data_IF_791461618112
#
_entry.id   IF_791461618112
#
_cell.length_a   1.000
_cell.length_b   1.000
_cell.length_c   1.000
_cell.angle_alpha   90.00
_cell.angle_beta   90.00
_cell.angle_gamma   90.00
#
_symmetry.space_group_name_H-M   'P 1'
#
loop_
_entity.id
_entity.type
_entity.pdbx_description
1 polymer ?
#
# COMPACT_ATOMS: atom_id res chain seq x y z
N UNK A 1 31.53 42.74 24.21
CA UNK A 1 30.31 42.04 23.76
C UNK A 1 30.89 40.38 23.59
N UNK A 2 30.54 39.85 24.48
CA UNK A 2 30.70 38.49 24.59
C UNK A 2 30.01 37.80 25.23
N UNK A 3 28.15 38.33 25.61
CA UNK A 3 27.58 37.45 26.14
C UNK A 3 26.08 36.71 25.04
N UNK A 4 26.43 37.15 23.66
CA UNK A 4 25.14 36.51 22.39
C UNK A 4 25.67 35.21 22.22
N UNK A 5 27.11 34.82 22.01
CA UNK A 5 27.18 33.27 21.40
C UNK A 5 27.12 32.48 22.77
N UNK A 6 26.95 32.95 24.54
CA UNK A 6 26.68 31.81 25.20
C UNK A 6 25.30 31.57 25.10
N UNK A 7 24.93 32.06 24.64
CA UNK A 7 22.96 32.00 24.46
C UNK A 7 22.75 30.53 23.56
N UNK A 8 23.31 31.31 22.14
CA UNK A 8 23.50 30.35 20.92
C UNK A 8 23.87 28.69 21.34
N UNK A 9 25.01 28.81 22.17
CA UNK A 9 25.49 27.50 22.33
C UNK A 9 24.54 26.87 23.51
N UNK A 10 24.07 27.36 24.22
CA UNK A 10 22.76 27.04 25.66
C UNK A 10 21.97 26.13 24.05
N UNK A 11 21.29 27.08 23.58
CA UNK A 11 20.07 26.37 22.92
C UNK A 11 20.54 25.28 21.71
N UNK A 12 21.76 26.04 21.47
CA UNK A 12 22.07 24.67 20.95
C UNK A 12 22.17 22.77 21.43
N UNK A 13 22.89 23.55 22.40
CA UNK A 13 23.16 21.96 23.42
C UNK A 13 21.38 21.80 24.20
N UNK A 14 20.96 22.54 24.01
CA UNK A 14 19.20 21.92 24.47
C UNK A 14 18.69 20.97 23.46
N UNK A 15 19.12 22.06 22.08
CA UNK A 15 18.43 21.07 20.93
C UNK A 15 19.00 19.84 20.74
N UNK A 16 20.31 19.69 20.75
CA UNK A 16 21.06 18.36 20.81
C UNK A 16 20.51 17.12 21.98
N UNK A 17 20.44 17.96 23.14
CA UNK A 17 20.01 16.71 23.99
C UNK A 17 18.59 16.61 24.09
N UNK A 18 17.69 17.32 23.41
CA UNK A 18 16.28 16.92 22.91
C UNK A 18 16.14 15.92 21.79
N UNK A 19 17.29 15.76 20.74
CA UNK A 19 17.47 15.00 19.50
C UNK A 19 18.30 13.40 20.24
N UNK A 20 18.90 13.60 21.16
CA UNK A 20 19.40 12.17 21.65
C UNK A 20 18.18 11.63 22.79
N UNK A 21 17.71 12.64 23.47
CA UNK A 21 16.27 12.01 24.24
C UNK A 21 15.54 11.11 23.15
N UNK A 22 15.26 11.97 21.95
CA UNK A 22 14.04 11.18 21.07
C UNK A 22 15.18 9.97 20.06
N UNK A 23 15.95 9.75 19.61
CA UNK A 23 17.12 9.00 19.18
C UNK A 23 16.78 7.62 20.63
N UNK A 24 17.20 7.98 21.37
CA UNK A 24 16.98 6.92 22.39
C UNK A 24 15.35 6.32 22.90
N UNK A 25 14.90 6.89 22.77
CA UNK A 25 13.31 6.89 22.76
C UNK A 25 12.83 5.69 21.71
N UNK A 26 13.31 5.86 20.39
CA UNK A 26 13.18 5.53 18.93
C UNK A 26 13.34 3.94 19.53
N UNK A 27 15.14 4.38 19.93
CA UNK A 27 16.23 2.92 20.00
C UNK A 27 15.44 1.92 20.96
N UNK A 28 15.07 2.55 22.24
CA UNK A 28 14.22 1.51 22.57
C UNK A 28 12.32 1.06 22.08
N UNK A 29 12.35 2.19 21.31
CA UNK A 29 10.83 1.39 20.09
C UNK A 29 11.16 0.20 19.51
N UNK A 30 12.74 0.73 18.46
CA UNK A 30 13.00 -0.44 17.89
C UNK A 30 13.61 -1.82 18.16
N UNK A 31 14.02 -1.52 19.48
CA UNK A 31 14.58 -2.81 19.96
C UNK A 31 13.40 -4.04 19.81
N UNK A 32 11.94 -3.48 20.56
CA UNK A 32 10.92 -4.42 20.62
C UNK A 32 10.45 -4.87 19.05
N UNK A 33 11.09 -4.62 18.12
CA UNK A 33 10.22 -4.54 16.56
C UNK A 33 10.60 -5.49 15.88
N UNK A 34 9.82 -6.82 15.93
CA UNK A 34 10.65 -7.74 15.45
C UNK A 34 10.08 -7.67 13.78
N UNK A 35 10.50 -7.61 12.50
CA UNK A 35 10.67 -7.08 11.34
C UNK A 35 10.95 -8.80 10.83
N UNK A 36 9.79 -8.92 10.23
CA UNK A 36 9.20 -10.42 9.81
C UNK A 36 9.44 -10.12 8.28
N UNK A 37 10.19 -11.08 7.12
CA UNK A 37 10.10 -10.31 5.63
C UNK A 37 9.43 -12.02 4.99
N UNK A 38 8.19 -11.47 4.65
CA UNK A 38 7.81 -12.92 3.54
C UNK A 38 8.32 -12.35 2.13
N UNK A 39 9.36 -13.53 1.90
CA UNK A 39 10.16 -13.79 0.58
C UNK A 39 9.22 -15.42 -0.50
N UNK A 40 9.03 -14.94 -1.28
CA UNK A 40 8.42 -15.97 -2.70
C UNK A 40 8.37 -15.30 -3.95
N UNK A 41 7.97 -16.33 -4.61
CA UNK A 41 8.20 -15.55 -6.29
C UNK A 41 7.05 -14.68 -6.54
N UNK A 42 7.61 -13.54 -7.82
CA UNK A 42 6.21 -12.68 -8.40
C UNK A 42 4.65 -13.37 -8.48
N UNK A 43 4.06 -12.27 -7.76
CA UNK A 43 2.86 -12.65 -7.58
C UNK A 43 1.93 -13.71 -6.67
N UNK A 44 3.17 -14.68 -6.09
CA UNK A 44 2.45 -15.53 -5.46
C UNK A 44 1.57 -15.02 -4.05
N UNK A 45 0.98 -14.35 -4.12
CA UNK A 45 0.13 -13.87 -3.13
C UNK A 45 0.74 -13.32 -1.51
N UNK A 46 2.12 -12.86 -1.45
CA UNK A 46 2.91 -12.15 -0.13
C UNK A 46 1.71 -10.94 0.31
N UNK A 47 1.44 -10.44 -0.53
CA UNK A 47 0.43 -9.18 -0.28
C UNK A 47 -1.07 -9.15 0.78
N UNK A 48 -1.26 -10.72 -0.35
CA UNK A 48 -2.71 -11.19 0.31
C UNK A 48 -2.58 -11.94 1.80
N UNK A 49 -1.37 -12.51 1.90
CA UNK A 49 -1.16 -13.74 3.30
C UNK A 49 -0.99 -12.17 4.45
N UNK A 50 -0.21 -11.47 4.05
CA UNK A 50 0.04 -9.93 4.86
C UNK A 50 -1.78 -9.61 5.33
N UNK A 51 -2.34 -9.18 3.96
CA UNK A 51 -3.51 -8.42 4.50
C UNK A 51 -4.65 -9.73 5.25
N UNK A 52 -4.48 -11.13 4.95
CA UNK A 52 -5.15 -11.97 5.50
C UNK A 52 -4.92 -12.38 7.41
N UNK A 53 -3.67 -11.86 7.75
CA UNK A 53 -2.66 -11.63 8.75
C UNK A 53 -3.15 -10.54 9.43
N UNK A 54 -3.06 -9.48 9.05
CA UNK A 54 -4.16 -8.31 9.47
C UNK A 54 -5.76 -8.28 9.70
N UNK A 55 -6.48 -9.44 9.05
CA UNK A 55 -7.73 -9.66 9.11
C UNK A 55 -8.22 -10.77 10.32
N UNK A 56 -7.08 -11.40 10.37
CA UNK A 56 -7.43 -12.69 11.26
C UNK A 56 -6.83 -12.98 12.70
N UNK A 57 -6.07 -12.02 13.07
CA UNK A 57 -5.22 -11.74 14.17
C UNK A 57 -6.52 -10.94 15.08
N UNK A 58 -7.36 -11.50 15.63
CA UNK A 58 -8.02 -11.42 16.30
C UNK A 58 -8.27 -12.55 17.80
N UNK A 59 -7.42 -13.68 17.69
CA UNK A 59 -8.16 -15.33 18.56
C UNK A 59 -6.55 -15.39 19.39
N UNK A 60 -5.51 -14.52 19.62
CA UNK A 60 -5.10 -14.29 20.71
C UNK A 60 -4.73 -13.53 21.71
N UNK A 61 -4.25 -13.93 23.14
CA UNK A 61 -4.54 -12.53 24.54
C UNK A 61 -2.94 -11.91 24.47
N UNK A 62 -2.26 -11.62 23.14
CA UNK A 62 -0.93 -11.21 23.73
C UNK A 62 -0.14 -10.16 22.74
N UNK A 63 -0.45 -8.77 22.74
CA UNK A 63 0.12 -7.75 22.25
C UNK A 63 0.18 -7.46 20.95
N UNK A 64 -0.91 -8.08 19.97
CA UNK A 64 -1.18 -7.41 18.76
C UNK A 64 -2.24 -6.13 18.83
N UNK A 65 -2.25 -5.12 19.32
CA UNK A 65 -3.30 -4.55 20.31
C UNK A 65 -4.09 -3.29 18.63
N UNK A 66 -3.53 -3.82 17.36
CA UNK A 66 -3.77 -2.87 16.47
C UNK A 66 -4.13 -3.35 15.29
N UNK A 67 -5.03 -3.85 14.98
CA UNK A 67 -6.13 -4.39 13.46
C UNK A 67 -7.03 -3.77 13.98
N UNK A 68 -7.54 -2.81 13.53
CA UNK A 68 -8.43 -1.89 13.31
C UNK A 68 -9.73 -1.86 14.04
N UNK A 69 -10.17 -1.51 15.11
CA UNK A 69 -11.72 -1.60 15.77
C UNK A 69 -11.89 -0.77 14.76
N UNK A 70 -12.11 0.11 13.74
CA UNK A 70 -12.34 1.39 12.89
C UNK A 70 -12.39 1.00 11.60
N UNK A 71 -13.24 -0.07 11.23
CA UNK A 71 -13.58 -0.62 9.76
C UNK A 71 -12.35 0.22 8.79
N UNK A 72 -12.43 0.40 7.57
CA UNK A 72 -11.80 0.84 6.22
C UNK A 72 -11.90 2.42 6.39
N UNK A 73 -10.61 3.17 6.36
CA UNK A 73 -10.83 4.76 6.19
C UNK A 73 -11.22 5.06 4.76
N UNK A 74 -11.72 6.24 4.27
CA UNK A 74 -12.37 6.41 3.00
C UNK A 74 -11.13 6.46 2.34
N UNK A 75 -10.52 6.98 3.02
CA UNK A 75 -8.64 6.96 1.56
C UNK A 75 -8.42 5.44 1.80
N UNK A 76 -8.23 4.93 2.48
CA UNK A 76 -8.09 3.31 2.17
C UNK A 76 -9.39 2.51 0.92
N UNK A 77 -10.94 3.50 1.10
CA UNK A 77 -11.35 2.58 0.12
C UNK A 77 -11.08 3.19 -1.05
N UNK A 78 -10.88 4.96 -0.94
CA UNK A 78 -10.58 5.19 -2.41
C UNK A 78 -9.42 4.24 -3.45
N UNK A 79 -8.07 4.24 -2.57
CA UNK A 79 -6.86 3.70 -3.05
C UNK A 79 -7.31 2.00 -3.58
N UNK A 80 -8.43 1.70 -2.81
CA UNK A 80 -8.48 0.05 -2.89
C UNK A 80 -9.14 0.25 -4.08
N UNK A 81 -10.07 1.00 -4.43
CA UNK A 81 -11.70 1.10 -5.48
C UNK A 81 -10.61 0.98 -6.30
N UNK A 82 -9.57 2.30 -6.66
CA UNK A 82 -8.37 2.46 -7.80
C UNK A 82 -7.71 0.81 -8.49
N UNK A 83 -7.11 0.15 -7.44
CA UNK A 83 -6.91 -1.24 -7.55
C UNK A 83 -7.52 -1.86 -8.20
N UNK A 84 -8.84 -2.21 -7.68
CA UNK A 84 -9.85 -2.92 -8.14
C UNK A 84 -10.51 -2.72 -9.76
N UNK A 85 -10.70 -1.34 -9.98
CA UNK A 85 -10.82 -1.17 -11.49
C UNK A 85 -9.76 -1.38 -12.45
N UNK A 86 -8.55 -0.79 -12.22
CA UNK A 86 -7.08 -1.13 -12.77
C UNK A 86 -7.23 -2.95 -13.30
N UNK A 87 -7.29 -3.30 -11.91
CA UNK A 87 -7.02 -4.94 -12.32
C UNK A 87 -8.24 -5.27 -12.99
N UNK A 88 -9.43 -5.36 -13.09
CA UNK A 88 -10.82 -5.66 -13.70
C UNK A 88 -10.54 -5.00 -15.55
N UNK A 89 -9.81 -3.71 -15.66
CA UNK A 89 -9.91 -3.57 -17.17
C UNK A 89 -8.31 -4.16 -17.65
N UNK A 90 -7.26 -4.64 -16.56
CA UNK A 90 -6.45 -5.33 -17.11
C UNK A 90 -6.77 -6.74 -17.48
N UNK A 91 -7.44 -7.31 -16.36
CA UNK A 91 -7.78 -8.80 -16.47
C UNK A 91 -9.01 -8.63 -18.35
N UNK A 92 -9.52 -7.73 -18.30
CA UNK A 92 -10.60 -7.78 -19.43
C UNK A 92 -9.24 -7.85 -20.68
N UNK A 93 -9.13 -7.19 -20.86
CA UNK A 93 -7.39 -6.59 -21.76
C UNK A 93 -6.91 -8.00 -21.98
N UNK A 94 -6.46 -8.97 -21.21
CA UNK A 94 -5.11 -10.08 -20.89
C UNK A 94 -6.63 -10.78 -21.87
N UNK A 95 -7.81 -11.01 -21.49
CA UNK A 95 -8.65 -12.35 -22.02
C UNK A 95 -8.64 -11.92 -23.41
N UNK A 96 -8.86 -10.85 -23.92
CA UNK A 96 -9.13 -10.35 -25.48
C UNK A 96 -8.28 -10.56 -26.43
N UNK A 97 -6.58 -10.22 -25.86
CA UNK A 97 -5.65 -10.24 -26.42
C UNK A 97 -4.96 -11.85 -26.13
N UNK A 98 -5.56 -12.73 -25.51
CA UNK A 98 -5.45 -13.96 -26.02
C UNK A 98 -6.88 -14.70 -26.13
N UNK A 99 -7.74 -14.24 -26.42
CA UNK A 99 -9.04 -14.66 -27.35
C UNK A 99 -8.34 -14.31 -28.90
N UNK A 100 -7.91 -13.41 -29.19
CA UNK A 100 -7.65 -13.53 -30.65
C UNK A 100 -5.90 -13.74 -30.97
N UNK A 101 -4.99 -13.52 -29.86
CA UNK A 101 -3.52 -13.79 -30.77
C UNK A 101 -3.23 -15.86 -29.97
N UNK A 102 -4.35 -16.40 -29.32
CA UNK A 102 -3.78 -17.86 -28.73
C UNK A 102 -4.93 -18.84 -29.16
N UNK A 103 -5.71 -18.08 -29.20
CA UNK A 103 -7.05 -19.12 -29.31
C UNK A 103 -7.92 -19.10 -30.42
N UNK A 104 -7.61 -17.96 -31.54
CA UNK A 104 -8.32 -17.97 -32.58
C UNK A 104 -9.58 -18.24 -32.52
N UNK A 105 -10.44 -17.18 -31.18
CA UNK A 105 -11.77 -17.28 -31.09
C UNK A 105 -12.56 -15.98 -30.86
N UNK A 106 -13.48 -16.08 -32.92
CA UNK A 106 -13.59 -14.76 -32.94
C UNK A 106 -14.99 -14.45 -31.70
N UNK A 107 -15.03 -13.29 -31.52
CA UNK A 107 -15.94 -12.31 -30.71
C UNK A 107 -17.39 -12.87 -31.63
N UNK A 108 -18.72 -13.28 -30.64
CA UNK A 108 -19.86 -13.43 -31.94
C UNK A 108 -20.06 -11.65 -32.01
N UNK A 109 -19.58 -10.58 -31.50
CA UNK A 109 -20.01 -9.46 -32.24
C UNK A 109 -19.15 -8.26 -32.10
N UNK A 110 -18.09 -8.20 -33.21
CA UNK A 110 -17.14 -7.44 -33.22
C UNK A 110 -17.53 -5.64 -32.65
N UNK A 111 -19.05 -5.32 -32.60
CA UNK A 111 -18.87 -3.70 -31.62
C UNK A 111 -18.69 -4.23 -30.18
N UNK A 112 -18.66 -5.09 -29.84
CA UNK A 112 -18.25 -5.67 -28.13
C UNK A 112 -16.50 -5.58 -27.92
N UNK A 113 -16.01 -5.80 -29.22
CA UNK A 113 -14.59 -5.50 -29.28
C UNK A 113 -13.75 -3.75 -29.46
N UNK A 114 -15.07 -3.00 -29.91
CA UNK A 114 -14.63 -1.55 -29.85
C UNK A 114 -15.32 -1.10 -28.94
N UNK A 115 -16.44 -1.36 -28.14
CA UNK A 115 -17.45 -0.35 -26.69
C UNK A 115 -16.19 -1.13 -25.83
N UNK A 116 -15.63 -2.31 -25.64
CA UNK A 116 -14.88 -2.68 -25.03
C UNK A 116 -13.52 -2.06 -24.40
N UNK A 117 -12.96 -2.18 -25.76
CA UNK A 117 -11.22 -0.84 -25.72
C UNK A 117 -11.84 0.78 -25.54
N UNK A 118 -13.17 1.29 -26.09
CA UNK A 118 -13.54 2.26 -25.43
C UNK A 118 -13.65 2.28 -24.27
N UNK A 119 -14.40 1.64 -23.50
CA UNK A 119 -14.91 1.59 -21.99
C UNK A 119 -13.40 1.83 -21.28
N UNK A 120 -12.59 0.54 -21.59
CA UNK A 120 -11.36 0.56 -21.15
C UNK A 120 -10.48 2.05 -21.14
N UNK A 121 -10.32 2.85 -22.49
CA UNK A 121 -9.76 4.12 -22.44
C UNK A 121 -10.70 5.36 -22.01
N UNK A 122 -11.80 5.17 -21.49
CA UNK A 122 -12.69 5.85 -20.94
C UNK A 122 -12.78 6.10 -19.31
N UNK A 123 -12.39 4.64 -18.38
CA UNK A 123 -12.24 3.95 -17.32
C UNK A 123 -10.95 4.85 -17.11
N UNK A 124 -9.86 4.70 -17.57
CA UNK A 124 -8.81 4.95 -17.68
C UNK A 124 -8.34 6.62 -17.69
N UNK A 125 -9.14 6.97 -18.71
CA UNK A 125 -9.23 8.57 -18.23
C UNK A 125 -10.04 9.38 -16.99
N UNK A 126 -11.05 8.73 -16.49
CA UNK A 126 -11.63 9.12 -15.12
C UNK A 126 -10.97 8.72 -13.99
N UNK A 127 -9.79 8.13 -14.01
CA UNK A 127 -9.18 7.44 -12.96
C UNK A 127 -7.57 8.13 -12.80
N UNK A 128 -7.79 8.71 -13.78
CA UNK A 128 -6.67 9.72 -13.98
C UNK A 128 -7.19 10.77 -14.17
#
# INVERSE_FOLDING_TARGET
>A
MGSCQSQEAQEQMARNKAIEKQLNQDKRAGSSIVKLLLLGAGECGKSTVLKQMQLSVSMTNTDFRILHSNGFTEDEINERKAVVYNNTVTSIVAILRAMDNVLNIPLDDPEKEVRALCTIAQTLYCLF
#
